data_IF_150946481879
#
_entry.id   IF_150946481879
#
_cell.length_a   1.000
_cell.length_b   1.000
_cell.length_c   1.000
_cell.angle_alpha   90.00
_cell.angle_beta   90.00
_cell.angle_gamma   90.00
#
_symmetry.space_group_name_H-M   'P 1'
#
loop_
_entity.id
_entity.type
_entity.pdbx_description
1 polymer ?
#
# COMPACT_ATOMS: atom_id res chain seq x y z
N UNK A 1 -13.53 -2.61 -10.25
CA UNK A 1 -12.96 -3.69 -11.37
C UNK A 1 -12.66 -3.08 -12.98
N UNK A 2 -13.96 -2.51 -13.41
CA UNK A 2 -13.46 -2.33 -15.50
C UNK A 2 -12.29 -1.20 -14.74
N UNK A 3 -12.27 -0.44 -14.13
CA UNK A 3 -11.05 0.98 -14.13
C UNK A 3 -9.78 0.38 -14.18
N UNK A 4 -9.87 -0.93 -13.21
CA UNK A 4 -7.97 -1.38 -12.44
C UNK A 4 -7.91 -2.21 -14.40
N UNK A 5 -8.76 -3.06 -14.71
CA UNK A 5 -8.61 -3.95 -16.02
C UNK A 5 -7.89 -2.77 -16.86
N UNK A 6 -8.51 -1.85 -16.93
CA UNK A 6 -8.09 -0.50 -17.93
C UNK A 6 -6.40 0.23 -17.64
N UNK A 7 -6.53 0.47 -16.15
CA UNK A 7 -4.84 0.91 -15.94
C UNK A 7 -4.12 -0.06 -16.64
N UNK A 8 -4.38 -1.40 -15.61
CA UNK A 8 -3.56 -2.57 -15.78
C UNK A 8 -3.07 -2.72 -17.75
N UNK A 9 -4.22 -2.80 -18.53
CA UNK A 9 -4.01 -3.20 -20.00
C UNK A 9 -3.02 -1.60 -20.49
N UNK A 10 -3.26 -0.55 -19.93
CA UNK A 10 -2.39 0.78 -20.17
C UNK A 10 -0.81 0.61 -19.63
N UNK A 11 -0.68 0.16 -18.97
CA UNK A 11 0.54 0.03 -18.19
C UNK A 11 1.29 -1.04 -18.92
N UNK A 12 0.12 -2.40 -19.28
CA UNK A 12 0.90 -3.54 -19.93
C UNK A 12 1.28 -2.94 -21.85
N UNK A 13 0.41 -2.05 -22.21
CA UNK A 13 0.50 -1.13 -22.97
C UNK A 13 1.95 -0.76 -23.79
N UNK A 14 1.80 0.27 -22.45
CA UNK A 14 3.32 1.44 -22.63
C UNK A 14 4.59 0.53 -22.51
N UNK A 15 4.31 -0.78 -21.75
CA UNK A 15 5.62 -1.66 -21.70
C UNK A 15 6.20 -2.54 -22.91
N UNK A 16 5.12 -2.71 -24.07
CA UNK A 16 5.24 -3.10 -25.13
C UNK A 16 6.06 -2.02 -26.16
N UNK A 17 5.40 -1.08 -26.03
CA UNK A 17 6.22 -0.07 -26.65
C UNK A 17 7.87 0.62 -26.69
N UNK A 18 7.80 0.07 -25.23
CA UNK A 18 9.63 0.80 -24.81
C UNK A 18 10.65 0.02 -24.93
N UNK A 19 10.62 -1.76 -25.34
CA UNK A 19 11.04 -2.63 -25.43
C UNK A 19 11.70 -3.01 -26.77
N UNK A 20 12.38 -1.35 -27.40
CA UNK A 20 13.26 -1.19 -28.39
C UNK A 20 14.93 -0.77 -28.29
N UNK A 21 15.03 -0.47 -26.80
CA UNK A 21 16.40 0.46 -26.99
C UNK A 21 17.35 0.22 -25.49
N UNK A 22 18.47 -0.40 -26.14
CA UNK A 22 19.50 -1.08 -25.16
C UNK A 22 20.17 0.14 -24.89
N UNK A 23 19.67 1.09 -23.99
CA UNK A 23 20.28 2.33 -23.21
C UNK A 23 19.85 1.72 -21.62
N UNK A 24 20.94 2.32 -20.74
CA UNK A 24 21.14 1.96 -19.20
C UNK A 24 20.32 2.72 -18.98
N UNK A 25 18.53 2.36 -18.62
CA UNK A 25 17.69 2.65 -18.15
C UNK A 25 17.73 3.11 -17.00
N UNK A 26 17.35 4.11 -16.29
CA UNK A 26 17.37 4.63 -15.26
C UNK A 26 16.02 5.24 -14.85
N UNK A 27 15.14 4.99 -15.10
CA UNK A 27 13.56 5.38 -14.63
C UNK A 27 12.93 4.12 -14.41
N UNK A 28 12.08 3.55 -13.71
CA UNK A 28 11.54 2.12 -13.12
C UNK A 28 9.96 2.77 -13.07
N UNK A 29 9.48 2.42 -13.67
CA UNK A 29 7.47 2.63 -13.34
C UNK A 29 6.81 0.84 -12.89
N UNK A 30 6.45 1.44 -11.89
CA UNK A 30 6.08 -0.50 -11.74
C UNK A 30 4.90 -0.33 -11.09
N UNK A 31 3.70 -1.15 -10.63
CA UNK A 31 2.89 -1.37 -10.07
C UNK A 31 2.67 -2.64 -9.12
N UNK A 32 1.97 -2.60 -8.09
CA UNK A 32 1.78 -3.71 -6.80
C UNK A 32 0.06 -3.76 -6.92
N UNK A 33 0.15 -5.57 -7.03
CA UNK A 33 -1.61 -5.93 -6.67
C UNK A 33 -1.45 -6.65 -5.96
N UNK A 34 -2.08 -6.63 -4.74
CA UNK A 34 -2.15 -7.84 -3.97
C UNK A 34 -3.13 -7.70 -2.57
N UNK A 35 -2.43 -7.97 -1.21
CA UNK A 35 -2.90 -7.81 -0.08
C UNK A 35 -2.26 -7.19 1.10
N UNK A 36 -3.15 -6.28 1.56
CA UNK A 36 -2.91 -5.80 3.01
C UNK A 36 -3.51 -5.83 4.05
N UNK A 37 -2.60 -6.18 5.29
CA UNK A 37 -3.83 -6.50 6.01
C UNK A 37 -3.15 -6.14 7.42
N UNK A 38 -3.72 -5.07 8.00
CA UNK A 38 -3.60 -3.87 9.66
C UNK A 38 -3.82 -4.92 10.37
N UNK A 39 -2.84 -5.13 11.21
CA UNK A 39 -3.24 -6.35 12.78
C UNK A 39 -3.22 -4.55 13.65
N UNK A 40 -3.67 -4.93 15.20
CA UNK A 40 -3.58 -4.01 16.03
C UNK A 40 -4.61 -2.18 15.79
N UNK A 41 -5.19 -2.63 14.28
CA UNK A 41 -5.66 -1.35 14.13
C UNK A 41 -7.35 -1.38 15.42
N UNK A 42 -7.36 -0.14 15.68
CA UNK A 42 -8.58 -0.32 16.41
C UNK A 42 -9.52 1.44 16.15
N UNK A 43 -10.58 0.23 15.46
CA UNK A 43 -11.76 1.77 14.78
C UNK A 43 -12.65 2.24 16.14
N UNK A 44 -13.42 2.15 15.73
CA UNK A 44 -14.65 2.31 16.56
C UNK A 44 -15.25 1.39 16.54
N UNK A 45 -15.48 0.80 18.32
CA UNK A 45 -15.83 0.03 18.78
C UNK A 45 -17.20 0.21 19.88
N UNK A 46 -17.86 -0.58 20.46
CA UNK A 46 -18.61 -0.93 21.51
C UNK A 46 -17.97 -1.02 22.41
N UNK A 47 -16.88 -1.74 22.57
CA UNK A 47 -16.26 -1.82 23.31
C UNK A 47 -14.62 -1.32 23.33
N UNK A 48 -14.36 -0.98 24.55
CA UNK A 48 -13.07 0.33 24.74
C UNK A 48 -11.77 -0.96 24.15
N UNK A 49 -11.63 -2.09 24.27
CA UNK A 49 -10.47 -2.43 23.70
C UNK A 49 -10.02 -3.70 22.81
N UNK A 50 -11.89 -3.46 21.70
CA UNK A 50 -11.87 -3.95 20.82
C UNK A 50 -10.43 -3.57 19.61
N UNK A 51 -9.69 -4.66 18.97
CA UNK A 51 -8.62 -4.71 18.19
C UNK A 51 -9.41 -5.51 17.17
N UNK A 52 -9.04 -4.97 16.21
CA UNK A 52 -9.51 -6.08 14.59
C UNK A 52 -7.98 -5.61 13.94
N UNK A 53 -7.96 -7.17 12.98
CA UNK A 53 -7.46 -7.31 11.87
C UNK A 53 -8.19 -6.45 10.62
N UNK A 54 -7.48 -5.83 9.95
CA UNK A 54 -8.09 -5.38 8.49
C UNK A 54 -7.64 -5.95 6.80
N UNK A 55 -7.84 -6.83 6.46
CA UNK A 55 -7.71 -7.93 5.34
C UNK A 55 -8.23 -7.30 4.16
N UNK A 56 -7.81 -6.57 3.33
CA UNK A 56 -8.02 -6.13 1.77
C UNK A 56 -7.37 -6.05 0.58
N UNK A 57 -7.45 -6.08 -0.59
CA UNK A 57 -7.36 -6.26 -1.61
C UNK A 57 -6.38 -4.28 -1.52
N UNK A 58 -5.11 -4.33 -2.00
CA UNK A 58 -4.29 -2.77 -2.29
C UNK A 58 -3.70 -2.95 -3.66
N UNK A 59 -3.78 -2.24 -4.11
CA UNK A 59 -2.82 -1.57 -5.32
C UNK A 59 -2.10 -0.69 -5.11
N UNK A 60 -0.71 -0.71 -5.77
CA UNK A 60 0.07 0.57 -5.38
C UNK A 60 0.68 0.58 -6.63
N UNK A 61 1.19 2.19 -7.10
CA UNK A 61 2.00 2.68 -8.52
C UNK A 61 3.42 2.91 -7.67
N UNK A 62 4.55 2.50 -8.61
CA UNK A 62 5.84 3.62 -7.87
C UNK A 62 6.86 4.17 -9.05
N UNK A 63 7.62 5.16 -8.90
CA UNK A 63 8.13 6.17 -9.88
C UNK A 63 9.60 6.09 -9.49
N UNK A 64 10.82 5.54 -10.24
CA UNK A 64 11.93 6.01 -9.14
C UNK A 64 13.34 6.27 -10.53
N UNK A 65 14.00 6.60 -9.74
CA UNK A 65 14.80 6.47 -11.27
C UNK A 65 16.59 5.71 -9.95
N UNK A 66 16.94 4.72 -11.05
CA UNK A 66 17.62 3.75 -10.55
C UNK A 66 19.19 4.02 -11.01
N UNK A 67 20.24 4.38 -9.51
CA UNK A 67 21.46 4.02 -9.55
C UNK A 67 21.99 2.78 -9.84
N UNK A 68 22.67 2.14 -10.24
CA UNK A 68 23.01 0.74 -10.32
C UNK A 68 22.16 0.05 -9.39
N UNK A 69 22.47 -0.45 -8.46
CA UNK A 69 21.49 -1.56 -8.00
C UNK A 69 20.50 -0.71 -6.85
N UNK A 70 20.49 0.40 -6.68
CA UNK A 70 19.52 1.63 -5.88
C UNK A 70 18.73 2.34 -6.84
N UNK A 71 17.57 1.85 -6.36
CA UNK A 71 16.31 2.71 -6.84
C UNK A 71 15.75 3.66 -5.57
N UNK A 72 15.91 4.92 -6.26
CA UNK A 72 15.17 6.21 -5.30
C UNK A 72 13.89 6.90 -5.87
N UNK A 73 12.90 6.05 -5.41
CA UNK A 73 11.34 7.10 -5.14
C UNK A 73 10.58 7.10 -4.83
N UNK A 74 9.46 7.49 -5.64
CA UNK A 74 8.15 7.89 -5.12
C UNK A 74 6.88 6.71 -5.06
N UNK A 75 6.28 6.33 -4.04
CA UNK A 75 5.03 5.38 -4.18
C UNK A 75 4.04 5.79 -3.68
N UNK A 76 2.98 5.75 -4.55
CA UNK A 76 1.37 6.05 -3.94
C UNK A 76 0.97 4.27 -3.91
N UNK A 77 -0.18 4.07 -2.90
CA UNK A 77 -0.66 2.84 -2.28
C UNK A 77 -2.24 3.38 -2.03
N UNK A 78 -3.19 2.26 -2.41
CA UNK A 78 -4.47 2.11 -2.13
C UNK A 78 -4.94 1.22 -1.50
N UNK A 79 -5.79 1.47 -0.52
CA UNK A 79 -6.56 -0.49 0.11
C UNK A 79 -7.85 0.25 0.56
N UNK A 80 -8.27 -0.99 0.14
CA UNK A 80 -9.88 -0.60 0.54
C UNK A 80 -10.20 -1.40 1.55
N UNK A 81 -10.39 -1.26 3.23
CA UNK A 81 -10.45 -2.14 4.35
C UNK A 81 -11.43 -2.38 4.70
N UNK A 82 -12.08 -3.70 5.10
CA UNK A 82 -13.38 -3.90 5.60
C UNK A 82 -12.85 -4.91 7.16
N UNK A 83 -14.25 -4.09 8.05
CA UNK A 83 -13.92 -5.26 9.09
C UNK A 83 -15.84 -5.29 9.36
N UNK A 84 -15.82 -6.55 9.61
CA UNK A 84 -16.98 -7.25 10.11
C UNK A 84 -16.52 -7.33 11.60
N UNK A 85 -16.34 -6.00 12.32
CA UNK A 85 -16.30 -5.90 13.83
C UNK A 85 -18.26 -6.35 14.56
N UNK A 86 -18.25 -6.84 15.26
CA UNK A 86 -19.46 -7.75 15.97
C UNK A 86 -20.87 -6.74 16.30
N UNK A 87 -20.55 -5.13 16.00
CA UNK A 87 -21.31 -4.23 16.31
C UNK A 87 -21.35 -3.11 14.84
N UNK A 88 -20.70 -2.93 14.08
CA UNK A 88 -20.59 -2.14 13.23
C UNK A 88 -20.06 -2.81 11.99
N UNK A 89 -20.63 -2.38 10.81
CA UNK A 89 -20.13 -3.05 9.57
C UNK A 89 -18.89 -1.34 9.07
N UNK A 90 -17.48 -1.16 9.44
CA UNK A 90 -17.04 -0.30 9.07
C UNK A 90 -16.07 -0.52 7.78
N UNK A 91 -15.76 0.37 6.89
CA UNK A 91 -15.10 0.62 5.66
C UNK A 91 -14.53 1.54 5.95
N UNK A 92 -12.93 1.02 5.81
CA UNK A 92 -11.96 2.52 5.77
C UNK A 92 -11.14 2.34 3.86
N UNK A 93 -10.75 3.54 3.68
CA UNK A 93 -10.62 3.76 2.64
C UNK A 93 -9.11 4.17 2.80
N UNK A 94 -7.79 3.58 2.76
CA UNK A 94 -6.27 3.94 3.20
C UNK A 94 -5.47 4.54 1.85
N UNK A 95 -5.25 5.19 1.84
CA UNK A 95 -4.17 5.72 0.80
C UNK A 95 -2.79 6.65 1.68
N UNK A 96 -1.73 5.83 1.19
CA UNK A 96 -0.48 6.32 0.93
C UNK A 96 0.31 6.88 0.12
N UNK A 97 1.37 7.62 0.41
CA UNK A 97 2.00 8.23 -0.42
C UNK A 97 3.71 8.40 0.57
N UNK A 98 4.41 7.55 -0.24
CA UNK A 98 5.79 7.51 0.40
C UNK A 98 7.27 7.72 -0.69
N UNK A 99 8.14 8.23 0.11
CA UNK A 99 9.11 8.28 -0.54
C UNK A 99 10.11 6.52 -0.50
N UNK A 100 10.58 6.51 -1.04
CA UNK A 100 11.32 4.63 -1.63
C UNK A 100 12.32 4.74 -1.71
N UNK A 101 13.15 3.86 -1.07
CA UNK A 101 14.47 3.18 -1.63
C UNK A 101 14.70 1.70 -1.23
N UNK A 102 14.97 1.17 -2.65
CA UNK A 102 15.43 -0.11 -3.06
C UNK A 102 16.52 -0.14 -3.41
N UNK A 103 16.72 -1.57 -2.94
CA UNK A 103 18.30 -1.73 -3.45
C UNK A 103 18.38 -3.68 -3.71
N UNK A 104 18.78 -3.84 -5.03
CA UNK A 104 18.31 -4.92 -5.92
C UNK A 104 19.54 -5.57 -6.02
N UNK A 105 19.78 -7.13 -5.38
CA UNK A 105 20.50 -7.95 -5.43
C UNK A 105 20.53 -8.93 -6.40
N UNK A 106 21.44 -8.79 -7.06
CA UNK A 106 21.73 -9.86 -8.38
C UNK A 106 21.88 -11.24 -7.40
N UNK A 107 21.09 -12.48 -7.64
CA UNK A 107 21.30 -13.68 -7.10
C UNK A 107 21.24 -14.86 -7.96
N UNK A 108 21.68 -14.60 -9.40
CA UNK A 108 22.11 -15.07 -10.73
C UNK A 108 20.90 -15.29 -11.67
N UNK A 109 21.36 -15.19 -13.06
CA UNK A 109 21.29 -15.55 -14.06
C UNK A 109 19.76 -13.86 -14.23
N UNK A 110 18.80 -13.83 -14.37
CA UNK A 110 17.64 -12.62 -14.67
C UNK A 110 16.33 -12.50 -13.36
N UNK A 111 17.16 -12.79 -12.24
CA UNK A 111 16.58 -13.05 -10.68
C UNK A 111 17.38 -12.11 -9.44
N UNK A 112 16.56 -11.31 -9.21
CA UNK A 112 16.99 -10.18 -8.11
C UNK A 112 16.74 -10.16 -6.91
N UNK A 113 16.36 -10.54 -6.00
CA UNK A 113 16.08 -10.14 -4.74
C UNK A 113 16.14 -8.40 -4.37
N UNK A 114 15.05 -7.98 -3.71
CA UNK A 114 14.93 -6.51 -3.11
C UNK A 114 14.60 -6.57 -1.73
N UNK A 115 15.79 -5.44 -1.31
CA UNK A 115 15.51 -4.72 -0.28
C UNK A 115 14.84 -3.39 -0.41
N UNK A 116 14.09 -3.07 0.45
CA UNK A 116 13.81 -1.44 0.54
C UNK A 116 13.00 -1.06 1.84
N UNK A 117 13.02 0.59 2.01
CA UNK A 117 12.46 1.21 3.16
C UNK A 117 11.49 2.20 2.24
N UNK A 118 10.66 2.74 3.03
CA UNK A 118 9.59 3.62 2.71
C UNK A 118 9.57 4.46 3.72
N UNK A 119 9.05 5.82 3.72
CA UNK A 119 9.07 6.60 4.23
C UNK A 119 7.74 7.17 3.78
N UNK A 120 6.50 7.91 4.69
CA UNK A 120 5.48 8.38 3.97
C UNK A 120 4.63 9.18 4.40
N UNK A 121 3.23 9.66 4.54
CA UNK A 121 2.13 10.14 5.01
C UNK A 121 0.92 9.30 4.76
N UNK A 122 0.26 9.17 5.22
CA UNK A 122 -1.30 8.43 4.74
C UNK A 122 -2.60 8.67 5.30
N UNK A 123 -3.30 8.71 4.81
CA UNK A 123 -4.97 9.18 4.64
C UNK A 123 -5.54 8.11 5.10
N UNK A 124 -6.44 7.68 5.82
CA UNK A 124 -7.43 6.82 6.34
C UNK A 124 -8.69 7.50 6.82
N UNK A 125 -9.71 6.78 5.52
CA UNK A 125 -10.94 7.61 5.72
C UNK A 125 -11.87 6.42 6.13
N UNK A 126 -12.38 6.50 7.09
CA UNK A 126 -13.61 5.70 7.54
C UNK A 126 -14.72 5.75 8.12
N UNK A 127 -15.59 5.52 7.09
CA UNK A 127 -17.31 5.06 7.49
C UNK A 127 -18.01 4.16 8.13
N UNK A 128 -19.09 4.47 8.78
CA UNK A 128 -19.92 3.46 9.40
C UNK A 128 -21.56 3.80 9.55
N UNK A 129 -22.29 3.00 9.33
CA UNK A 129 -23.88 3.01 9.92
C UNK A 129 -24.06 2.70 11.30
N UNK A 130 -24.80 3.54 12.00
CA UNK A 130 -25.24 3.42 13.72
C UNK A 130 -26.55 3.84 13.57
N UNK A 131 -27.65 3.21 13.93
CA UNK A 131 -29.18 3.52 13.84
C UNK A 131 -29.48 4.26 13.03
N UNK A 132 -29.18 3.70 11.97
CA UNK A 132 -29.67 4.42 10.37
C UNK A 132 -29.00 6.03 10.29
N UNK A 133 -28.15 6.12 11.18
CA UNK A 133 -27.12 7.66 10.66
C UNK A 133 -25.98 7.14 9.90
N UNK A 134 -25.54 7.79 8.90
CA UNK A 134 -24.31 7.24 8.52
C UNK A 134 -23.22 8.48 9.08
N UNK A 135 -21.97 7.94 9.78
CA UNK A 135 -20.73 8.65 10.33
C UNK A 135 -19.33 8.44 9.75
N UNK A 136 -18.73 9.41 9.80
CA UNK A 136 -18.01 9.44 8.43
C UNK A 136 -16.40 10.03 9.91
N UNK A 137 -15.15 9.36 9.60
CA UNK A 137 -14.11 10.28 10.08
C UNK A 137 -12.58 10.09 9.14
N UNK A 138 -11.84 10.99 8.91
CA UNK A 138 -10.58 10.82 8.47
C UNK A 138 -9.02 11.06 9.48
N UNK A 139 -8.31 10.22 9.25
CA UNK A 139 -7.30 10.40 10.11
C UNK A 139 -6.05 10.44 9.40
N UNK A 140 -5.18 11.42 9.60
CA UNK A 140 -4.02 11.46 9.17
C UNK A 140 -2.52 10.88 9.50
N UNK A 141 -1.53 10.10 8.83
CA UNK A 141 -0.50 9.10 9.98
C UNK A 141 0.49 9.46 8.90
N UNK A 142 1.83 9.15 9.89
CA UNK A 142 2.89 9.14 9.46
C UNK A 142 3.27 7.47 8.93
N UNK A 143 3.66 6.93 7.85
CA UNK A 143 4.04 5.57 8.17
C UNK A 143 5.53 4.98 7.49
N UNK A 144 5.87 3.91 8.20
CA UNK A 144 7.25 3.48 7.57
C UNK A 144 7.05 2.36 7.23
N UNK A 145 7.95 1.65 6.45
CA UNK A 145 7.51 0.69 5.51
C UNK A 145 8.89 0.30 5.82
N UNK A 146 8.79 -1.21 5.73
CA UNK A 146 10.11 -1.97 5.44
C UNK A 146 10.04 -3.22 4.52
N UNK A 147 10.41 -3.38 3.01
CA UNK A 147 9.71 -4.41 2.27
C UNK A 147 11.09 -5.72 1.83
N UNK A 148 10.76 -6.29 1.21
CA UNK A 148 11.44 -7.31 0.47
C UNK A 148 10.64 -7.98 -0.53
N UNK A 149 11.31 -9.05 -1.36
CA UNK A 149 10.91 -9.36 -2.38
C UNK A 149 11.63 -10.45 -3.29
N UNK A 150 11.26 -10.91 -4.18
CA UNK A 150 11.96 -11.23 -5.61
C UNK A 150 11.72 -11.20 -6.87
N UNK A 151 12.06 -11.03 -7.98
CA UNK A 151 11.79 -10.83 -9.02
C UNK A 151 12.29 -11.59 -10.16
N UNK A 152 11.70 -11.34 -11.28
CA UNK A 152 12.47 -11.72 -12.20
C UNK A 152 12.69 -10.31 -13.18
N UNK A 153 13.58 -10.08 -14.22
CA UNK A 153 14.06 -8.65 -14.95
C UNK A 153 13.94 -9.33 -16.53
N UNK A 154 13.39 -9.01 -17.38
CA UNK A 154 13.48 -9.70 -18.84
C UNK A 154 14.81 -8.99 -19.22
N UNK A 155 15.04 -9.13 -20.23
CA UNK A 155 16.44 -8.70 -20.81
C UNK A 155 15.73 -7.36 -21.61
N UNK A 156 14.51 -6.82 -21.75
CA UNK A 156 13.70 -6.00 -21.83
C UNK A 156 13.73 -4.48 -20.92
N UNK A 157 14.38 -5.42 -19.73
CA UNK A 157 14.45 -4.40 -18.81
C UNK A 157 13.19 -4.32 -17.77
N UNK A 158 11.79 -5.00 -18.18
CA UNK A 158 10.71 -5.41 -17.78
C UNK A 158 10.73 -6.33 -16.62
N UNK A 159 9.96 -6.29 -15.71
CA UNK A 159 10.26 -7.49 -14.28
C UNK A 159 8.99 -7.41 -14.04
N UNK A 160 8.74 -8.55 -13.32
CA UNK A 160 7.93 -9.11 -12.34
C UNK A 160 8.24 -10.02 -11.14
N UNK A 161 7.33 -9.72 -10.25
CA UNK A 161 8.18 -10.45 -8.61
C UNK A 161 6.72 -10.88 -8.06
N UNK A 162 7.33 -11.18 -6.34
CA UNK A 162 6.54 -11.04 -5.27
C UNK A 162 7.27 -10.04 -4.03
N UNK A 163 6.35 -9.14 -3.93
CA UNK A 163 7.23 -8.55 -2.57
C UNK A 163 6.11 -8.72 -1.78
N UNK A 164 7.02 -8.80 -0.63
CA UNK A 164 6.35 -8.67 1.09
C UNK A 164 6.70 -7.56 1.90
N UNK A 165 6.29 -6.79 2.21
CA UNK A 165 6.59 -5.46 3.32
C UNK A 165 5.47 -6.08 4.34
N UNK A 166 6.45 -5.23 5.56
CA UNK A 166 5.70 -4.71 7.29
C UNK A 166 5.81 -3.20 7.11
N UNK A 167 4.65 -2.35 7.38
CA UNK A 167 4.50 -1.37 7.57
C UNK A 167 4.07 -1.15 9.15
N UNK A 168 4.46 0.19 9.80
CA UNK A 168 4.36 1.14 10.47
C UNK A 168 3.56 1.78 10.57
N UNK A 169 2.54 2.32 10.98
CA UNK A 169 1.72 3.60 11.24
C UNK A 169 1.36 4.79 12.32
N UNK A 170 1.54 5.66 12.38
CA UNK A 170 1.53 6.28 13.88
C UNK A 170 0.60 7.48 12.97
N UNK A 171 -0.49 7.47 13.60
CA UNK A 171 -1.68 8.46 12.92
C UNK A 171 -2.42 8.94 14.14
N UNK A 172 -2.67 10.40 13.80
CA UNK A 172 -3.52 11.21 14.25
C UNK A 172 -4.73 11.33 14.06
N UNK A 173 -5.72 11.60 15.07
CA UNK A 173 -6.93 11.78 14.91
C UNK A 173 -7.24 13.11 14.88
N UNK A 174 -8.44 13.53 14.08
CA UNK A 174 -9.16 14.97 14.21
C UNK A 174 -10.33 14.44 15.24
N UNK A 175 -10.46 15.64 15.91
CA UNK A 175 -10.62 16.02 17.62
C UNK A 175 -12.43 16.40 17.70
N UNK A 176 -12.88 15.74 16.18
CA UNK A 176 -14.48 16.75 16.17
C UNK A 176 -15.11 15.34 15.45
N UNK A 177 -14.83 14.41 16.63
CA UNK A 177 -15.58 13.03 15.98
C UNK A 177 -17.25 13.20 17.33
N UNK A 178 -18.26 14.05 17.15
CA UNK A 178 -19.22 13.55 17.88
C UNK A 178 -19.78 11.65 17.74
N UNK A 179 -18.83 11.43 18.14
CA UNK A 179 -19.55 10.20 18.24
C UNK A 179 -20.93 9.90 19.41
N UNK A 180 -22.34 9.19 18.93
CA UNK A 180 -23.37 8.57 19.45
C UNK A 180 -22.98 8.27 20.88
N UNK A 181 -24.15 8.16 21.72
CA UNK A 181 -23.86 7.81 23.38
C UNK A 181 -23.72 5.84 23.26
N UNK A 182 -22.60 5.75 23.79
CA UNK A 182 -22.11 4.60 23.81
C UNK A 182 -21.01 3.77 23.14
N UNK A 183 -20.88 4.68 22.25
CA UNK A 183 -19.80 4.42 20.80
C UNK A 183 -18.36 4.98 21.48
N UNK A 184 -17.55 4.03 21.25
CA UNK A 184 -16.15 4.86 22.45
C UNK A 184 -15.32 4.63 20.70
N UNK A 185 -14.55 6.23 20.76
CA UNK A 185 -13.51 6.21 19.85
C UNK A 185 -12.41 5.38 20.33
N UNK A 186 -11.58 4.48 20.15
CA UNK A 186 -9.96 4.16 20.30
C UNK A 186 -8.83 4.82 19.96
N UNK A 187 -8.39 5.20 20.81
CA UNK A 187 -7.04 6.53 20.43
C UNK A 187 -5.80 5.72 20.07
N UNK A 188 -6.05 4.46 19.78
CA UNK A 188 -4.73 3.85 19.28
C UNK A 188 -4.27 4.45 18.00
N UNK A 189 -2.71 5.25 18.11
CA UNK A 189 -1.94 5.74 17.64
C UNK A 189 -1.20 5.24 16.16
N UNK A 190 -0.62 4.04 16.76
CA UNK A 190 -0.02 3.19 16.09
C UNK A 190 -0.55 1.83 15.93
N UNK A 191 -0.37 1.28 14.71
CA UNK A 191 -0.55 0.61 13.85
C UNK A 191 -0.05 -0.29 13.23
N UNK A 192 0.48 -2.09 13.08
CA UNK A 192 1.43 -2.15 12.11
C UNK A 192 0.85 -3.16 11.02
N UNK A 193 1.41 -3.27 10.16
CA UNK A 193 0.92 -4.52 9.39
C UNK A 193 1.47 -4.78 8.36
N UNK A 194 1.38 -5.79 7.68
CA UNK A 194 2.13 -6.41 6.31
C UNK A 194 1.24 -6.61 5.40
N UNK A 195 1.47 -6.32 4.04
CA UNK A 195 1.30 -6.88 2.74
C UNK A 195 1.87 -7.89 1.99
N UNK A 196 1.58 -8.73 0.76
CA UNK A 196 2.12 -9.43 -0.14
C UNK A 196 1.41 -8.85 -1.16
N UNK A 197 2.10 -8.76 -2.47
CA UNK A 197 1.68 -8.00 -3.77
C UNK A 197 2.42 -8.76 -4.93
N UNK A 198 1.50 -8.88 -5.83
CA UNK A 198 2.39 -9.14 -6.89
C UNK A 198 2.98 -7.52 -7.50
N UNK A 199 4.48 -8.04 -8.07
CA UNK A 199 4.66 -6.56 -8.96
C UNK A 199 5.48 -7.18 -10.29
N UNK A 200 4.89 -5.66 -11.14
CA UNK A 200 5.40 -5.64 -12.52
C UNK A 200 6.23 -4.05 -12.66
N UNK A 201 6.88 -4.28 -13.70
CA UNK A 201 7.56 -2.94 -13.78
C UNK A 201 8.23 -2.62 -15.01
N UNK A 202 8.56 -1.73 -15.42
CA UNK A 202 9.18 -1.01 -16.47
C UNK A 202 10.39 -0.01 -16.16
N UNK A 203 11.50 -0.46 -16.96
CA UNK A 203 12.47 0.27 -17.23
C UNK A 203 12.55 0.93 -18.29
N UNK A 204 13.13 2.65 -17.78
CA UNK A 204 12.72 3.06 -19.22
C UNK A 204 13.81 3.67 -19.26
#
# INVERSE_FOLDING_TARGET
>A
MKKVIVMLAAVLAIGAASAQENSSKKFELGCNIGMTTFTNYSGISLFQDATDSYSNWSEAIHLGYRVNNTLLGIQAQYAILNTSAIALNETAIWWNTSLMLRHYIPIGGNWETLLGLKFGFSVMANGFEYLGDDYSRTRLGIDGEFETGILYRFNSGNFVGLRAAFNVNGSHFDKDLNLPAGLVANDKRTFGGYSLMLQYGLSL
#
